data_IF_920110673995
#
_entry.id   IF_920110673995
#
_cell.length_a   1.000
_cell.length_b   1.000
_cell.length_c   1.000
_cell.angle_alpha   90.00
_cell.angle_beta   90.00
_cell.angle_gamma   90.00
#
_symmetry.space_group_name_H-M   'P 1'
#
loop_
_entity.id
_entity.type
_entity.pdbx_description
1 polymer ?
#
# COMPACT_ATOMS: atom_id res chain seq x y z
N UNK A 1 14.77 -13.67 -6.86
CA UNK A 1 15.66 -14.52 -5.94
C UNK A 1 16.91 -14.77 -5.75
N UNK A 2 17.42 -14.51 -6.22
CA UNK A 2 19.46 -14.92 -6.09
C UNK A 2 19.34 -13.81 -5.05
N UNK A 3 18.75 -12.06 -4.79
CA UNK A 3 19.09 -11.46 -4.55
C UNK A 3 19.38 -11.59 -3.00
N UNK A 4 17.84 -12.43 -2.71
CA UNK A 4 17.38 -12.57 -1.42
C UNK A 4 18.44 -13.69 -0.66
N UNK A 5 18.96 -14.86 -1.88
CA UNK A 5 19.25 -16.32 -1.45
C UNK A 5 20.95 -15.59 -1.11
N UNK A 6 21.55 -14.34 -1.74
CA UNK A 6 22.39 -13.98 -1.49
C UNK A 6 22.64 -13.01 0.35
N UNK A 7 21.60 -12.36 0.29
CA UNK A 7 21.43 -11.88 1.55
C UNK A 7 21.12 -12.81 2.43
N UNK A 8 20.96 -13.38 2.51
CA UNK A 8 20.74 -15.20 3.55
C UNK A 8 22.33 -15.39 3.93
N UNK A 9 22.61 -15.52 2.44
CA UNK A 9 24.26 -16.22 3.05
C UNK A 9 25.10 -15.07 3.24
N UNK A 10 24.96 -14.04 3.20
CA UNK A 10 26.09 -13.17 3.45
C UNK A 10 25.70 -12.74 5.61
N UNK A 11 24.21 -13.01 5.93
CA UNK A 11 23.94 -12.78 6.88
C UNK A 11 23.91 -14.17 7.83
N UNK A 12 23.86 -14.89 7.78
CA UNK A 12 24.51 -16.44 7.64
C UNK A 12 25.96 -16.43 8.50
N UNK A 13 26.83 -15.61 7.41
CA UNK A 13 28.20 -15.77 7.72
C UNK A 13 28.69 -14.27 8.53
N UNK A 14 27.76 -13.29 8.14
CA UNK A 14 28.06 -12.19 9.56
C UNK A 14 27.75 -12.84 10.75
N UNK A 15 26.72 -13.30 10.88
CA UNK A 15 25.93 -13.73 12.34
C UNK A 15 26.73 -14.30 13.19
N UNK A 16 27.38 -15.48 12.22
CA UNK A 16 28.48 -16.63 13.03
C UNK A 16 29.55 -15.74 13.26
N UNK A 17 30.52 -15.13 12.44
CA UNK A 17 31.80 -13.76 13.40
C UNK A 17 31.02 -13.63 13.87
N UNK A 18 30.21 -12.29 13.85
CA UNK A 18 30.20 -11.67 15.01
C UNK A 18 29.38 -12.06 16.08
N UNK A 19 29.15 -13.16 16.53
CA UNK A 19 28.31 -14.61 17.68
C UNK A 19 26.67 -13.74 18.08
N UNK A 20 26.40 -13.03 16.63
CA UNK A 20 24.90 -12.55 17.38
C UNK A 20 23.88 -12.69 16.11
N UNK A 21 22.40 -12.97 16.53
CA UNK A 21 21.52 -13.57 15.35
C UNK A 21 21.09 -11.97 14.96
N UNK A 22 20.28 -12.99 13.93
CA UNK A 22 19.09 -11.62 13.00
C UNK A 22 18.05 -10.99 13.84
N UNK A 23 18.22 -10.13 15.05
CA UNK A 23 16.86 -9.86 15.55
C UNK A 23 15.83 -9.08 15.37
N UNK A 24 15.66 -8.29 14.34
CA UNK A 24 14.91 -7.65 13.37
C UNK A 24 14.76 -7.90 11.71
N UNK A 25 13.64 -7.82 11.33
CA UNK A 25 13.23 -8.12 10.13
C UNK A 25 12.40 -6.86 9.39
N UNK A 26 12.63 -6.04 8.64
CA UNK A 26 11.93 -5.00 8.06
C UNK A 26 11.19 -5.07 6.44
N UNK A 27 10.08 -5.37 6.58
CA UNK A 27 9.46 -5.59 5.33
C UNK A 27 8.83 -4.38 4.89
N UNK A 28 9.55 -3.02 3.89
CA UNK A 28 9.18 -2.13 3.89
C UNK A 28 9.23 -1.78 2.37
N UNK A 29 9.57 -2.79 1.46
CA UNK A 29 9.64 -2.25 -0.37
C UNK A 29 8.36 -2.73 -0.73
N UNK A 30 7.43 -1.63 -1.04
CA UNK A 30 6.23 -1.47 -1.82
C UNK A 30 6.44 -0.48 -2.82
N UNK A 31 5.52 -0.58 -3.98
CA UNK A 31 4.69 -0.06 -5.10
C UNK A 31 3.37 0.65 -4.94
N UNK A 32 3.32 1.53 -6.21
CA UNK A 32 1.59 1.99 -6.10
C UNK A 32 0.83 1.06 -6.78
N UNK A 33 1.82 1.16 -8.33
CA UNK A 33 1.23 0.80 -9.67
C UNK A 33 0.46 2.48 -9.92
N UNK A 34 -0.35 2.35 -11.15
CA UNK A 34 -0.95 3.18 -11.86
C UNK A 34 -2.26 3.59 -10.49
N UNK A 35 -2.72 5.00 -10.65
CA UNK A 35 -3.48 4.88 -9.68
C UNK A 35 -4.77 5.66 -11.06
N UNK A 36 -5.54 4.33 -11.39
CA UNK A 36 -6.57 4.60 -12.32
C UNK A 36 -7.95 3.58 -11.74
N UNK A 37 -8.81 4.14 -12.81
CA UNK A 37 -9.94 3.02 -12.70
C UNK A 37 -10.25 1.87 -13.31
N UNK A 38 -10.28 0.66 -12.93
CA UNK A 38 -10.41 -0.24 -13.04
C UNK A 38 -10.49 -1.15 -14.28
N UNK A 39 -11.16 -0.01 -15.17
CA UNK A 39 -11.17 -0.87 -16.74
C UNK A 39 -10.19 -0.10 -17.48
N UNK A 40 -9.34 0.57 -16.61
CA UNK A 40 -8.01 1.08 -17.48
C UNK A 40 -7.11 -0.12 -17.33
N UNK A 41 -7.15 -1.05 -16.16
CA UNK A 41 -6.13 -1.47 -15.22
C UNK A 41 -6.27 -3.21 -16.15
N UNK A 42 -5.14 -3.53 -16.02
CA UNK A 42 -5.35 -5.02 -16.55
C UNK A 42 -4.89 -5.86 -15.51
N UNK A 43 -4.86 -7.04 -15.74
CA UNK A 43 -4.47 -8.08 -14.57
C UNK A 43 -2.83 -8.11 -14.43
N UNK A 44 -2.29 -7.82 -15.31
CA UNK A 44 -0.78 -7.60 -14.77
C UNK A 44 -0.61 -6.22 -14.41
N UNK A 45 -0.73 -5.13 -14.37
CA UNK A 45 -1.03 -3.97 -13.07
C UNK A 45 -1.08 -3.96 -11.90
N UNK A 46 -2.25 -5.16 -11.70
CA UNK A 46 -2.58 -6.01 -10.31
C UNK A 46 -1.24 -6.90 -9.76
N UNK A 47 -0.39 -7.89 -11.12
CA UNK A 47 0.15 -8.81 -10.33
C UNK A 47 1.65 -7.86 -10.19
N UNK A 48 1.43 -6.93 -10.52
CA UNK A 48 3.33 -6.26 -10.72
C UNK A 48 3.20 -5.72 -9.29
N UNK A 49 2.20 -5.15 -8.98
CA UNK A 49 1.76 -4.61 -7.68
C UNK A 49 1.91 -5.46 -6.80
N UNK A 50 1.36 -6.82 -6.55
CA UNK A 50 0.77 -7.84 -5.67
C UNK A 50 2.48 -8.27 -5.71
N UNK A 51 3.17 -8.48 -6.62
CA UNK A 51 4.38 -9.44 -6.50
C UNK A 51 5.28 -8.80 -5.40
N UNK A 52 5.47 -7.18 -5.57
CA UNK A 52 6.07 -6.23 -5.08
C UNK A 52 5.82 -6.84 -3.54
N UNK A 53 4.72 -5.79 -3.32
CA UNK A 53 3.88 -5.48 -1.91
C UNK A 53 3.99 -6.96 -0.98
N UNK A 54 3.26 -8.25 -1.57
CA UNK A 54 2.99 -8.92 -0.79
C UNK A 54 3.99 -10.32 -1.50
N UNK A 55 3.69 -11.08 -2.68
CA UNK A 55 4.57 -12.33 -2.64
C UNK A 55 6.58 -11.14 -2.30
N UNK A 56 6.83 -10.44 -2.44
CA UNK A 56 8.12 -9.94 -1.94
C UNK A 56 8.38 -9.82 -0.64
N UNK A 57 7.14 -9.68 0.18
CA UNK A 57 6.93 -9.95 1.60
C UNK A 57 7.37 -11.22 1.94
N UNK A 58 6.79 -12.28 1.41
CA UNK A 58 6.45 -13.73 1.78
C UNK A 58 7.26 -14.14 1.47
N UNK A 59 7.90 -13.92 0.18
CA UNK A 59 9.58 -14.07 -0.50
C UNK A 59 10.93 -14.11 0.66
N UNK A 60 11.02 -12.64 1.11
CA UNK A 60 11.93 -12.30 2.15
C UNK A 60 11.37 -12.70 3.95
N UNK A 61 10.36 -13.03 4.00
CA UNK A 61 9.91 -13.45 5.69
C UNK A 61 10.53 -15.08 5.41
N UNK A 62 9.52 -15.71 4.24
CA UNK A 62 10.27 -17.39 4.30
C UNK A 62 11.62 -17.36 4.50
N UNK A 63 12.49 -16.59 3.82
CA UNK A 63 13.79 -16.64 3.58
C UNK A 63 14.64 -16.64 5.31
N UNK A 64 14.06 -15.32 5.66
CA UNK A 64 14.77 -15.24 7.39
C UNK A 64 14.44 -15.59 8.52
N UNK A 65 12.98 -16.21 8.08
CA UNK A 65 11.81 -16.67 9.41
C UNK A 65 13.22 -17.36 10.51
N UNK A 66 13.38 -18.33 9.67
CA UNK A 66 14.36 -19.19 11.02
C UNK A 66 15.48 -18.81 11.45
N UNK A 67 15.98 -17.88 11.23
CA UNK A 67 17.32 -16.70 11.74
C UNK A 67 16.47 -15.99 12.78
N UNK A 68 15.31 -15.29 12.25
CA UNK A 68 14.38 -14.41 13.72
C UNK A 68 13.86 -15.48 14.64
N UNK A 69 13.23 -16.31 14.54
CA UNK A 69 13.04 -17.64 15.42
C UNK A 69 13.54 -17.77 16.54
N UNK A 70 14.87 -18.37 15.95
CA UNK A 70 16.16 -17.95 16.88
C UNK A 70 16.43 -17.07 17.90
N UNK A 71 16.41 -16.04 17.15
CA UNK A 71 16.43 -14.34 18.44
C UNK A 71 15.14 -14.46 19.06
N UNK A 72 14.27 -15.00 18.66
CA UNK A 72 12.94 -14.71 19.52
C UNK A 72 12.12 -13.14 19.10
N UNK A 73 12.95 -12.88 17.92
CA UNK A 73 13.23 -11.37 17.34
C UNK A 73 12.22 -10.93 16.68
N UNK A 74 11.84 -9.83 15.91
CA UNK A 74 10.46 -8.92 15.31
C UNK A 74 10.81 -9.02 13.71
N UNK A 75 9.20 -8.94 13.40
CA UNK A 75 8.99 -9.02 12.15
C UNK A 75 8.29 -7.87 11.97
N UNK A 76 8.59 -6.17 11.15
CA UNK A 76 7.92 -5.41 11.35
C UNK A 76 7.53 -5.45 9.38
N UNK A 77 6.17 -5.01 9.62
CA UNK A 77 5.78 -5.06 8.18
C UNK A 77 5.09 -3.62 7.81
N UNK A 78 5.16 -2.90 6.38
CA UNK A 78 4.64 -2.16 6.31
C UNK A 78 3.58 -2.00 5.18
N UNK A 79 2.59 -1.73 5.99
CA UNK A 79 1.05 -2.05 5.18
C UNK A 79 0.41 -0.83 4.72
N UNK A 80 -0.19 -0.41 5.20
CA UNK A 80 -1.35 1.21 4.87
C UNK A 80 -2.64 1.66 5.03
N UNK A 81 -2.99 2.18 5.62
CA UNK A 81 -4.49 3.08 5.61
C UNK A 81 -4.94 2.59 4.40
N UNK A 82 -4.46 2.12 3.45
CA UNK A 82 -5.26 1.78 2.28
C UNK A 82 -5.75 -0.15 2.56
N UNK A 83 -4.95 -0.68 3.88
CA UNK A 83 -5.35 -2.50 3.89
C UNK A 83 -6.05 -2.39 4.98
N UNK A 84 -7.18 -0.76 4.84
CA UNK A 84 -8.39 -1.20 6.14
C UNK A 84 -9.59 0.11 5.57
N UNK A 85 -9.39 0.61 4.37
CA UNK A 85 -10.20 1.04 3.35
C UNK A 85 -9.85 0.80 2.29
N UNK A 86 -10.68 0.17 1.10
CA UNK A 86 -10.25 0.54 -0.45
C UNK A 86 -10.81 1.66 -0.99
N UNK A 87 -9.38 2.22 -1.41
CA UNK A 87 -9.91 4.21 -1.93
C UNK A 87 -9.94 3.62 -3.50
N UNK A 88 -11.01 4.04 -4.15
CA UNK A 88 -11.15 4.51 -5.47
C UNK A 88 -9.71 4.75 -6.20
N UNK A 89 -9.94 3.99 -8.18
CA UNK A 89 -8.51 4.61 -8.29
C UNK A 89 -6.99 3.74 -7.60
N UNK A 90 -7.31 3.26 -6.36
CA UNK A 90 -5.76 2.97 -5.73
C UNK A 90 -5.86 1.21 -5.82
N UNK A 91 -6.56 0.79 -6.87
CA UNK A 91 -7.15 -0.52 -6.73
C UNK A 91 -5.88 -1.48 -6.67
N UNK A 92 -4.92 -1.48 -7.54
CA UNK A 92 -3.72 -2.97 -7.36
C UNK A 92 -3.07 -2.16 -6.26
N UNK A 93 -2.84 -1.44 -5.76
CA UNK A 93 -2.25 -0.47 -4.57
C UNK A 93 -2.95 -1.75 -3.16
N UNK A 94 -4.62 -0.94 -3.22
CA UNK A 94 -5.46 -1.75 -1.95
C UNK A 94 -5.30 -3.00 -1.83
N UNK A 95 -5.85 -4.06 -3.02
CA UNK A 95 -5.62 -5.42 -2.98
C UNK A 95 -4.38 -6.15 -2.38
N UNK A 96 -3.37 -5.24 -2.86
CA UNK A 96 -1.95 -5.45 -2.30
C UNK A 96 -1.36 -5.25 -1.07
N UNK A 97 -2.10 -4.31 -0.08
CA UNK A 97 -1.88 -4.22 0.97
C UNK A 97 -2.53 -4.93 1.93
N UNK A 98 -4.31 -5.23 1.53
CA UNK A 98 -4.91 -5.98 2.12
C UNK A 98 -4.46 -7.45 2.49
N UNK A 99 -3.73 -8.06 0.70
CA UNK A 99 -3.13 -9.35 1.06
C UNK A 99 -2.12 -9.26 1.99
N UNK A 100 -1.42 -8.06 2.14
CA UNK A 100 -0.14 -8.68 3.18
C UNK A 100 -0.48 -8.01 4.89
N UNK A 101 -2.03 -7.30 4.39
CA UNK A 101 -2.37 -7.20 5.94
C UNK A 101 -2.53 -8.44 6.32
N UNK A 102 -3.32 -9.20 5.93
CA UNK A 102 -3.74 -10.24 6.37
C UNK A 102 -2.80 -11.34 6.24
N UNK A 103 -1.87 -11.05 5.87
CA UNK A 103 -0.66 -12.31 5.91
C UNK A 103 0.26 -11.76 7.37
N UNK A 104 -0.19 -10.39 7.73
CA UNK A 104 0.81 -9.78 8.90
C UNK A 104 0.29 -10.59 9.81
N UNK A 105 -1.20 -11.16 9.88
CA UNK A 105 -1.98 -11.10 10.90
C UNK A 105 -1.94 -12.65 11.32
N UNK A 106 -1.92 -13.43 9.83
CA UNK A 106 -1.15 -14.97 10.06
C UNK A 106 -0.05 -15.36 11.04
N UNK A 107 0.73 -14.56 10.28
CA UNK A 107 2.55 -14.97 10.63
C UNK A 107 2.31 -14.35 12.22
N UNK A 108 1.47 -12.82 12.90
CA UNK A 108 1.76 -13.16 14.43
C UNK A 108 0.58 -13.37 14.77
N UNK A 109 -0.41 -14.74 14.90
CA UNK A 109 -0.46 -15.82 15.60
C UNK A 109 0.25 -17.07 15.18
N UNK A 110 0.73 -17.72 14.36
CA UNK A 110 1.77 -18.38 14.24
C UNK A 110 3.08 -18.46 14.95
N UNK A 111 3.49 -17.22 15.19
CA UNK A 111 5.24 -17.19 15.95
C UNK A 111 4.93 -16.68 16.48
N UNK A 112 3.62 -16.26 17.36
CA UNK A 112 3.61 -16.11 18.75
C UNK A 112 4.42 -17.57 20.14
N UNK A 113 3.98 -18.17 19.66
CA UNK A 113 4.69 -19.72 20.46
C UNK A 113 6.18 -19.64 20.30
N UNK A 114 7.14 -19.32 19.20
CA UNK A 114 8.20 -18.70 19.20
C UNK A 114 8.68 -18.07 19.34
N UNK A 115 7.96 -16.88 20.35
CA UNK A 115 8.27 -15.65 21.24
C UNK A 115 8.59 -14.49 20.04
N UNK A 116 8.46 -14.61 18.64
CA UNK A 116 9.13 -13.64 17.69
C UNK A 116 7.12 -12.70 17.51
N UNK A 117 7.46 -11.51 17.33
CA UNK A 117 6.38 -10.24 17.60
C UNK A 117 6.18 -9.98 16.14
N UNK A 118 5.38 -9.87 15.45
CA UNK A 118 5.43 -9.38 14.52
C UNK A 118 4.32 -8.03 14.50
N UNK A 119 4.85 -7.01 13.86
CA UNK A 119 4.65 -5.67 13.83
C UNK A 119 3.69 -4.95 12.41
N UNK A 120 2.46 -4.60 12.52
CA UNK A 120 2.25 -3.78 11.05
C UNK A 120 2.22 -2.45 11.41
N UNK A 121 2.40 -1.77 10.08
CA UNK A 121 2.72 -0.24 10.21
C UNK A 121 1.83 0.06 9.27
N UNK A 122 0.59 0.60 9.62
CA UNK A 122 -0.10 1.59 9.34
C UNK A 122 -0.01 3.28 9.21
N UNK A 123 0.80 3.14 7.94
CA UNK A 123 0.69 4.57 7.33
C UNK A 123 -0.60 5.11 6.79
N UNK A 124 -0.56 6.42 6.55
CA UNK A 124 -1.98 7.21 6.25
C UNK A 124 -0.54 7.87 4.97
N UNK A 125 -0.76 9.14 3.92
CA UNK A 125 -0.43 9.91 3.30
C UNK A 125 0.75 10.37 3.64
N UNK A 126 2.03 10.51 3.21
CA UNK A 126 3.59 10.83 3.56
C UNK A 126 3.79 11.44 2.10
N UNK A 127 4.25 12.21 2.34
CA UNK A 127 5.43 12.93 1.37
C UNK A 127 6.84 11.75 1.00
N UNK A 128 7.05 10.79 0.62
CA UNK A 128 7.39 10.16 -0.04
C UNK A 128 8.00 10.14 -1.67
N UNK A 129 9.03 8.87 -2.39
CA UNK A 129 8.71 8.65 -3.74
C UNK A 129 7.53 7.98 -4.57
N UNK A 130 6.54 7.17 -3.50
CA UNK A 130 5.81 6.76 -3.91
C UNK A 130 4.53 7.29 -4.32
N UNK A 131 4.52 8.71 -3.78
CA UNK A 131 3.33 9.39 -4.14
C UNK A 131 4.21 11.07 -5.44
N UNK A 132 5.54 10.49 -5.38
CA UNK A 132 5.93 11.31 -6.94
C UNK A 132 4.74 11.81 -7.49
N UNK A 133 4.60 12.92 -8.02
CA UNK A 133 3.68 13.22 -9.11
C UNK A 133 4.15 13.08 -10.24
N UNK A 134 5.32 13.30 -10.67
CA UNK A 134 6.06 13.15 -12.08
C UNK A 134 5.95 11.42 -12.61
N UNK A 135 6.55 10.59 -11.55
CA UNK A 135 6.54 9.60 -11.24
C UNK A 135 5.04 8.62 -11.41
N UNK A 136 3.94 9.28 -11.15
CA UNK A 136 2.23 8.59 -11.01
C UNK A 136 1.89 9.32 -12.89
N UNK A 137 2.01 10.46 -12.98
CA UNK A 137 2.30 11.12 -14.36
C UNK A 137 2.58 10.00 -15.37
N UNK A 138 3.87 9.45 -15.18
CA UNK A 138 4.67 8.91 -16.25
C UNK A 138 3.51 7.65 -16.91
N UNK A 139 3.19 6.84 -14.90
CA UNK A 139 2.79 5.65 -14.73
C UNK A 139 1.07 5.82 -15.95
N UNK A 140 0.69 6.62 -15.24
CA UNK A 140 -0.64 7.14 -16.39
C UNK A 140 -0.51 7.56 -17.42
N UNK A 141 0.13 7.46 -17.98
CA UNK A 141 0.29 8.36 -19.60
C UNK A 141 0.84 6.56 -20.20
N UNK A 142 1.54 5.80 -19.25
CA UNK A 142 1.88 4.24 -19.69
C UNK A 142 0.88 3.34 -20.46
N UNK A 143 0.30 3.36 -19.01
CA UNK A 143 -1.28 2.71 -19.27
C UNK A 143 -1.93 3.08 -19.93
N UNK A 144 -2.27 4.33 -20.07
CA UNK A 144 -2.92 5.13 -21.25
C UNK A 144 -2.67 5.06 -22.94
N UNK A 145 -1.45 4.83 -22.71
CA UNK A 145 -1.17 4.99 -24.54
C UNK A 145 -1.43 3.13 -24.62
N UNK A 146 -1.61 2.51 -23.99
CA UNK A 146 -2.11 0.75 -23.84
C UNK A 146 -3.25 0.49 -23.84
N UNK A 147 -4.08 1.59 -23.65
CA UNK A 147 -5.49 0.83 -23.93
C UNK A 147 -6.21 0.94 -25.12
N UNK A 148 -7.62 0.61 -25.24
CA UNK A 148 -8.35 0.46 -26.68
C UNK A 148 -8.33 1.89 -26.78
N UNK A 149 -8.74 2.21 -28.19
CA UNK A 149 -9.52 3.76 -28.52
C UNK A 149 -10.71 3.67 -28.42
N UNK A 150 -11.47 2.95 -28.28
CA UNK A 150 -12.91 3.37 -27.69
C UNK A 150 -13.08 3.24 -26.23
N UNK A 151 -12.00 2.84 -25.47
CA UNK A 151 -12.08 3.23 -23.66
C UNK A 151 -11.73 4.66 -23.86
N UNK A 152 -10.43 5.37 -24.80
CA UNK A 152 -9.87 6.48 -24.53
C UNK A 152 -11.13 6.94 -24.87
N UNK A 153 -12.12 6.89 -25.78
CA UNK A 153 -13.11 7.90 -26.13
C UNK A 153 -14.19 7.81 -25.14
N UNK A 154 -14.53 6.41 -24.23
CA UNK A 154 -15.79 6.66 -23.29
C UNK A 154 -15.19 7.61 -22.18
N UNK A 155 -13.64 7.46 -21.67
CA UNK A 155 -13.03 8.71 -20.90
C UNK A 155 -13.04 10.03 -21.29
N UNK A 156 -12.72 10.19 -22.42
CA UNK A 156 -12.85 11.49 -23.37
C UNK A 156 -11.11 11.55 -22.95
N UNK A 157 -10.54 12.30 -24.21
CA UNK A 157 -9.32 12.96 -24.30
C UNK A 157 -8.96 14.07 -23.16
N UNK A 158 -9.18 14.81 -22.73
CA UNK A 158 -9.16 15.07 -21.34
C UNK A 158 -8.69 14.62 -19.92
N UNK A 159 -9.53 13.40 -19.75
CA UNK A 159 -9.47 12.73 -18.32
C UNK A 159 -8.40 12.66 -17.58
N UNK A 160 -7.43 12.04 -18.77
CA UNK A 160 -5.54 11.68 -18.09
C UNK A 160 -5.34 12.86 -17.48
N UNK A 161 -5.59 14.26 -18.10
CA UNK A 161 -5.03 15.57 -17.28
C UNK A 161 -5.85 16.02 -16.32
N UNK A 162 -6.87 15.85 -16.80
CA UNK A 162 -7.84 16.49 -15.47
C UNK A 162 -7.76 15.45 -14.00
N UNK A 163 -7.53 13.80 -14.16
CA UNK A 163 -6.97 12.98 -13.19
C UNK A 163 -5.56 12.99 -12.72
N UNK A 164 -4.27 13.56 -13.77
CA UNK A 164 -3.28 13.93 -13.08
C UNK A 164 -3.39 15.14 -12.02
N UNK A 165 -4.13 16.40 -12.94
CA UNK A 165 -4.23 17.72 -12.06
C UNK A 165 -4.65 17.38 -10.34
N UNK A 166 -5.24 16.45 -10.61
CA UNK A 166 -6.62 16.14 -9.35
C UNK A 166 -5.76 15.60 -8.47
N UNK A 167 -4.64 14.69 -9.18
CA UNK A 167 -4.27 13.83 -8.28
C UNK A 167 -3.03 14.55 -7.43
N UNK A 168 -2.18 15.29 -7.96
CA UNK A 168 -1.65 16.22 -8.00
C UNK A 168 -1.98 17.00 -6.84
N UNK A 169 -3.36 17.35 -6.39
CA UNK A 169 -3.86 18.77 -5.88
C UNK A 169 -4.68 17.78 -4.59
N UNK A 170 -5.20 16.47 -4.95
CA UNK A 170 -5.14 15.71 -3.76
C UNK A 170 -3.90 14.85 -2.53
N UNK A 171 -2.76 15.21 -3.45
CA UNK A 171 -1.78 14.96 -2.59
C UNK A 171 -0.91 15.91 -2.04
N UNK A 172 -1.16 17.26 -2.61
CA UNK A 172 -0.53 18.42 -2.26
C UNK A 172 -1.47 18.56 -0.94
N UNK A 173 -2.64 18.21 -0.53
CA UNK A 173 -3.50 18.42 0.20
C UNK A 173 -3.04 17.67 1.48
N UNK A 174 -3.21 16.59 1.07
CA UNK A 174 -3.35 15.32 2.36
C UNK A 174 -1.88 14.87 2.78
N UNK A 175 -0.58 14.69 1.84
CA UNK A 175 0.48 14.50 2.23
C UNK A 175 0.91 14.92 3.63
N UNK A 176 1.35 14.63 4.46
CA UNK A 176 2.52 14.79 5.79
C UNK A 176 3.61 15.09 5.65
N UNK A 177 4.16 16.00 5.71
CA UNK A 177 5.68 16.01 5.74
C UNK A 177 6.53 15.50 6.47
N UNK A 178 5.68 15.13 7.77
CA UNK A 178 6.40 14.50 8.92
C UNK A 178 6.19 13.03 8.86
N UNK A 179 7.37 12.85 7.79
CA UNK A 179 7.95 11.57 7.75
C UNK A 179 8.49 10.91 8.99
N UNK A 180 9.17 11.52 9.97
CA UNK A 180 9.62 11.06 11.06
C UNK A 180 8.42 10.14 12.03
N UNK A 181 7.66 10.41 11.86
CA UNK A 181 6.36 9.85 12.96
C UNK A 181 6.34 8.12 12.08
N UNK A 182 6.59 8.18 10.81
CA UNK A 182 6.61 6.53 10.63
C UNK A 182 8.39 6.39 10.96
N UNK A 183 9.07 6.70 11.04
CA UNK A 183 10.88 6.44 11.59
C UNK A 183 10.67 5.98 12.90
N UNK A 184 9.64 6.85 13.81
CA UNK A 184 9.62 6.79 15.31
C UNK A 184 8.95 5.07 15.13
N UNK A 185 7.64 5.24 14.68
CA UNK A 185 6.99 3.81 14.72
C UNK A 185 7.59 2.56 14.28
N UNK A 186 8.68 2.20 13.52
CA UNK A 186 9.67 1.45 12.92
C UNK A 186 10.36 1.66 14.37
N UNK A 187 11.21 2.19 14.72
CA UNK A 187 12.11 2.20 15.92
C UNK A 187 11.36 1.53 17.22
N UNK A 188 10.15 2.33 17.55
CA UNK A 188 9.61 1.43 18.29
C UNK A 188 9.28 0.17 18.19
N UNK A 189 8.79 0.51 17.28
CA UNK A 189 8.43 -1.82 16.80
C UNK A 189 9.71 -2.51 16.64
N UNK A 190 10.24 -2.00 16.88
CA UNK A 190 12.07 -3.18 16.75
C UNK A 190 12.29 -3.09 18.50
N UNK A 191 12.33 -2.23 19.06
CA UNK A 191 13.66 -1.71 20.31
C UNK A 191 12.77 -1.93 21.60
N UNK A 192 10.98 -1.71 21.44
CA UNK A 192 9.88 -1.46 22.68
C UNK A 192 10.42 -3.00 23.26
N UNK A 193 10.00 -2.99 24.79
CA UNK A 193 9.80 -4.45 25.35
C UNK A 193 8.51 -4.82 25.11
N UNK A 194 7.36 -3.83 24.87
CA UNK A 194 6.02 -4.44 24.56
C UNK A 194 5.54 -3.57 23.00
N UNK A 195 6.10 -4.38 22.21
CA UNK A 195 5.59 -3.22 21.01
C UNK A 195 3.99 -3.55 20.87
N UNK A 196 3.52 -2.16 19.61
CA UNK A 196 1.82 -2.99 19.51
C UNK A 196 2.38 -3.59 18.53
N UNK A 197 0.81 -3.89 18.03
CA UNK A 197 0.40 -5.04 17.11
C UNK A 197 0.20 -4.68 15.86
N UNK A 198 -0.38 -3.01 16.03
CA UNK A 198 -0.35 -1.86 14.60
C UNK A 198 -0.46 -0.91 15.10
N UNK A 199 0.44 -0.06 14.26
CA UNK A 199 0.89 1.33 14.33
C UNK A 199 -0.05 1.90 13.33
N UNK A 200 -0.80 2.69 14.08
CA UNK A 200 -1.60 3.80 12.83
C UNK A 200 -0.69 5.07 13.28
N UNK A 201 -0.47 5.60 12.14
CA UNK A 201 0.08 6.92 11.71
C UNK A 201 -0.26 7.78 10.62
N UNK A 202 -0.29 9.16 11.06
CA UNK A 202 -1.09 10.18 10.03
C UNK A 202 -2.33 10.56 10.99
N UNK A 203 -2.69 11.86 10.54
CA UNK A 203 -3.80 12.52 11.67
C UNK A 203 -5.22 12.22 10.09
N UNK A 204 -4.84 11.77 8.98
CA UNK A 204 -5.43 11.60 7.68
C UNK A 204 -5.70 10.05 7.97
N UNK A 205 -4.98 9.35 8.69
CA UNK A 205 -5.27 7.96 8.94
C UNK A 205 -5.95 7.80 10.58
N UNK A 206 -5.59 8.44 10.94
CA UNK A 206 -6.44 7.91 12.62
C UNK A 206 -7.55 8.89 12.86
N UNK A 207 -8.04 10.29 12.12
CA UNK A 207 -9.09 10.65 12.43
C UNK A 207 -10.17 10.73 10.94
N UNK A 208 -9.92 10.15 9.92
CA UNK A 208 -10.70 10.21 8.76
C UNK A 208 -10.85 8.51 8.14
N UNK A 209 -9.83 8.14 7.83
CA UNK A 209 -9.79 7.01 7.16
C UNK A 209 -10.16 5.53 8.27
N UNK A 210 -9.65 5.73 9.14
CA UNK A 210 -9.56 4.74 10.33
C UNK A 210 -11.18 4.37 10.69
N UNK A 211 -11.88 5.85 11.36
CA UNK A 211 -12.88 5.83 11.59
C UNK A 211 -14.13 4.96 10.62
N UNK A 212 -13.76 5.72 9.08
CA UNK A 212 -14.73 5.53 8.06
C UNK A 212 -14.33 4.16 7.78
N UNK A 213 -13.47 3.27 8.05
CA UNK A 213 -13.12 1.91 7.78
C UNK A 213 -14.36 1.11 8.52
N UNK A 214 -14.32 1.76 9.73
CA UNK A 214 -15.34 0.77 10.61
C UNK A 214 -16.99 0.93 10.24
N UNK A 215 -17.40 1.73 9.49
CA UNK A 215 -18.90 2.59 9.29
C UNK A 215 -19.17 1.32 8.25
N UNK A 216 -20.55 1.07 8.00
CA UNK A 216 -21.26 0.31 7.06
C UNK A 216 -20.74 0.90 5.93
N UNK A 217 -20.80 -0.39 4.86
CA UNK A 217 -19.86 -0.51 3.56
C UNK A 217 -20.81 0.91 3.15
N UNK A 218 -22.45 1.20 2.75
CA UNK A 218 -23.32 2.01 2.27
C UNK A 218 -23.07 4.06 2.61
N UNK A 219 -22.49 3.88 3.95
CA UNK A 219 -22.25 5.06 4.23
C UNK A 219 -20.85 5.18 3.99
N UNK A 220 -20.26 4.47 4.28
CA UNK A 220 -18.39 4.76 3.54
C UNK A 220 -18.42 4.91 2.47
N UNK A 221 -18.91 4.18 1.26
CA UNK A 221 -19.29 4.55 -0.08
C UNK A 221 -20.06 5.98 -0.76
N UNK A 222 -21.31 6.32 0.41
CA UNK A 222 -22.29 7.27 0.08
C UNK A 222 -20.96 8.85 0.67
N UNK A 223 -20.19 8.62 1.77
CA UNK A 223 -18.68 8.99 1.95
C UNK A 223 -18.34 9.76 0.86
N UNK A 224 -17.92 8.44 0.76
CA UNK A 224 -15.91 8.97 -0.88
C UNK A 224 -16.89 9.11 -2.23
N UNK A 225 -17.82 8.84 -2.20
CA UNK A 225 -18.76 9.72 -3.61
C UNK A 225 -18.87 11.48 -3.31
N UNK A 226 -19.13 11.52 -2.15
CA UNK A 226 -20.01 13.09 -1.50
C UNK A 226 -18.20 13.50 -1.67
N UNK A 227 -17.34 13.01 -1.32
CA UNK A 227 -16.14 13.53 -1.19
C UNK A 227 -15.38 13.90 -2.59
N UNK A 228 -15.49 12.46 -3.30
CA UNK A 228 -15.01 12.73 -4.72
C UNK A 228 -16.10 13.95 -5.62
N UNK A 229 -17.15 14.29 -5.05
CA UNK A 229 -18.13 15.37 -5.87
C UNK A 229 -17.11 16.70 -5.59
N UNK A 230 -17.24 16.59 -4.11
CA UNK A 230 -16.24 18.10 -3.58
C UNK A 230 -15.09 18.27 -3.98
N UNK A 231 -14.26 17.14 -4.40
CA UNK A 231 -12.92 17.41 -4.76
C UNK A 231 -13.07 17.66 -6.55
N UNK A 232 -13.71 17.73 -6.90
CA UNK A 232 -13.87 17.63 -8.59
C UNK A 232 -13.13 16.38 -8.94
N UNK A 233 -13.08 15.03 -8.39
CA UNK A 233 -12.70 14.23 -9.37
C UNK A 233 -13.45 13.46 -10.57
N UNK A 234 -12.74 13.83 -11.44
CA UNK A 234 -12.96 13.24 -13.02
C UNK A 234 -13.99 12.45 -13.55
N UNK A 235 -14.89 12.37 -14.24
CA UNK A 235 -16.00 11.71 -14.87
C UNK A 235 -15.73 11.03 -15.47
N UNK A 236 -16.10 9.94 -16.32
CA UNK A 236 -15.94 9.53 -17.59
C UNK A 236 -17.10 10.29 -18.41
N UNK A 237 -16.56 10.63 -19.81
CA UNK A 237 -17.81 11.05 -20.95
C UNK A 237 -18.32 9.92 -21.51
N UNK A 238 -19.57 9.51 -20.48
CA UNK A 238 -20.49 8.54 -20.63
C UNK A 238 -21.21 9.14 -21.98
N UNK A 239 -21.11 7.81 -22.81
CA UNK A 239 -22.24 8.41 -24.32
C UNK A 239 -23.80 9.04 -23.91
N UNK A 240 -24.06 9.20 -24.05
CA UNK A 240 -25.60 9.42 -24.15
C UNK A 240 -26.27 8.48 -24.24
N UNK A 241 -26.46 7.15 -24.85
CA UNK A 241 -27.17 6.30 -24.95
C UNK A 241 -27.01 5.20 -23.77
N UNK A 242 -25.75 5.34 -22.59
CA UNK A 242 -25.77 4.66 -21.54
C UNK A 242 -26.97 5.50 -20.70
N UNK A 243 -27.43 6.71 -20.69
CA UNK A 243 -27.93 7.59 -20.21
C UNK A 243 -29.74 7.08 -19.47
N UNK A 244 -29.78 6.79 -21.07
CA UNK A 244 -31.56 6.37 -20.68
C UNK A 244 -31.60 4.87 -20.34
N UNK A 245 -30.73 4.33 -19.77
CA UNK A 245 -31.51 3.09 -18.61
C UNK A 245 -31.58 3.23 -17.30
N UNK A 246 -31.43 4.24 -16.50
CA UNK A 246 -31.42 4.43 -15.74
C UNK A 246 -32.77 6.01 -15.10
N UNK A 247 -33.90 5.04 -15.20
CA UNK A 247 -35.25 5.73 -14.73
C UNK A 247 -35.89 4.74 -13.92
#
# INVERSE_FOLDING_TARGET
>A
EESITTALNHLKRTTTVIQKGLYGLVNNAGVSGAPLPDDLLTLDDYRQVIDVNTFGVIRVTHAFKELIKEQRGRIVVVTSVCSRIAMPILGPYSVSKFAVDAYCDILRRELSVFGVNVCAIEPGFFNTPIVNTENIKEKLHIVWENISDDLKQQYGKNYLNHLTDYMREFLRGICSSHTEWVVDAYFHALTSRYPRIRYRIGIDALLCFLPLSYLPSSVTDKFLQIFAHITGAPKPSLPQSCLCRSA
#
